data_IF_846233828845
#
_entry.id   IF_846233828845
#
_cell.length_a   1.000
_cell.length_b   1.000
_cell.length_c   1.000
_cell.angle_alpha   90.00
_cell.angle_beta   90.00
_cell.angle_gamma   90.00
#
_symmetry.space_group_name_H-M   'P 1'
#
loop_
_entity.id
_entity.type
_entity.pdbx_description
1 polymer ?
#
# COMPACT_ATOMS: atom_id res chain seq x y z
N UNK A 1 -9.57 -10.97 12.12
CA UNK A 1 -10.74 -11.84 10.92
C UNK A 1 -10.00 -11.99 9.72
N UNK A 2 -10.30 -12.74 8.77
CA UNK A 2 -9.87 -12.86 7.81
C UNK A 2 -11.12 -13.29 6.62
N UNK A 3 -11.25 -12.80 5.19
CA UNK A 3 -11.90 -13.57 4.32
C UNK A 3 -11.04 -13.81 3.38
N UNK A 4 -11.86 -14.92 2.59
CA UNK A 4 -11.43 -15.77 1.15
C UNK A 4 -12.61 -15.57 0.47
N UNK A 5 -12.07 -14.63 -0.81
CA UNK A 5 -12.86 -14.64 -2.26
C UNK A 5 -11.97 -14.71 -3.32
N UNK A 6 -12.77 -14.83 -4.59
CA UNK A 6 -12.11 -14.13 -5.70
C UNK A 6 -11.26 -13.39 -5.93
N UNK A 7 -9.71 -13.39 -6.53
CA UNK A 7 -8.96 -12.44 -6.69
C UNK A 7 -9.51 -10.87 -6.99
N UNK A 8 -10.63 -11.17 -8.22
CA UNK A 8 -10.86 -9.92 -9.16
C UNK A 8 -11.48 -9.06 -8.16
N UNK A 9 -12.38 -9.46 -7.42
CA UNK A 9 -13.26 -8.97 -6.22
C UNK A 9 -12.24 -8.21 -4.85
N UNK A 10 -11.62 -9.29 -4.70
CA UNK A 10 -10.55 -7.96 -3.57
C UNK A 10 -9.98 -7.34 -3.90
N UNK A 11 -9.40 -7.82 -5.27
CA UNK A 11 -8.47 -6.30 -5.84
C UNK A 11 -9.04 -5.00 -6.06
N UNK A 12 -10.67 -5.34 -6.43
CA UNK A 12 -11.31 -4.08 -6.92
C UNK A 12 -11.49 -3.48 -5.70
N UNK A 13 -11.88 -4.43 -4.35
CA UNK A 13 -12.38 -3.64 -3.27
C UNK A 13 -11.34 -3.26 -2.57
N UNK A 14 -10.33 -3.83 -2.59
CA UNK A 14 -8.78 -3.22 -1.88
C UNK A 14 -8.14 -1.84 -2.65
N UNK A 15 -8.58 -1.63 -4.19
CA UNK A 15 -8.41 -0.49 -4.90
C UNK A 15 -9.43 0.51 -4.62
N UNK A 16 -10.57 0.35 -4.15
CA UNK A 16 -11.48 1.17 -3.54
C UNK A 16 -11.39 1.84 -2.19
N UNK A 17 -12.41 2.86 -2.08
CA UNK A 17 -12.46 3.52 -0.44
C UNK A 17 -13.23 2.43 0.16
N UNK A 18 -12.89 2.13 1.67
CA UNK A 18 -12.17 2.89 2.51
C UNK A 18 -10.61 2.60 2.61
N UNK A 19 -9.63 1.59 1.43
CA UNK A 19 -8.29 1.19 1.54
C UNK A 19 -7.89 0.92 2.40
N UNK A 20 -8.66 -0.36 3.47
CA UNK A 20 -7.94 -0.11 4.86
C UNK A 20 -7.97 -1.40 4.77
N UNK A 21 -8.31 -2.49 3.56
CA UNK A 21 -8.33 -3.78 3.17
C UNK A 21 -6.92 -3.90 2.09
N UNK A 22 -5.98 -4.92 2.76
CA UNK A 22 -5.19 -5.43 1.90
C UNK A 22 -5.18 -6.84 1.61
N UNK A 23 -4.61 -6.98 0.66
CA UNK A 23 -4.54 -8.32 -0.08
C UNK A 23 -3.35 -8.83 0.52
N UNK A 24 -3.70 -10.59 0.57
CA UNK A 24 -2.37 -11.34 1.27
C UNK A 24 -2.11 -11.81 -0.34
N UNK A 25 -0.67 -11.74 -0.75
CA UNK A 25 -0.22 -12.00 -2.11
C UNK A 25 -0.42 -13.88 -2.60
N UNK A 26 -1.01 -14.83 -1.86
CA UNK A 26 -1.16 -16.00 -1.84
C UNK A 26 -2.35 -16.42 -2.78
N UNK A 27 -2.46 -16.52 -4.02
CA UNK A 27 -3.20 -17.34 -4.60
C UNK A 27 -3.22 -18.73 -4.61
N UNK A 28 -4.42 -19.16 -3.52
CA UNK A 28 -4.68 -20.31 -3.12
C UNK A 28 -5.05 -21.52 -4.46
N UNK A 29 -5.36 -20.92 -5.70
CA UNK A 29 -5.93 -21.87 -6.48
C UNK A 29 -6.25 -20.35 -8.09
N UNK A 30 -5.87 -21.00 -9.29
CA UNK A 30 -6.12 -20.52 -10.24
C UNK A 30 -7.28 -21.19 -10.97
N UNK A 31 -8.68 -19.64 -10.93
CA UNK A 31 -9.86 -20.56 -11.78
C UNK A 31 -9.83 -19.32 -12.69
N UNK A 32 -10.70 -19.56 -14.08
CA UNK A 32 -11.16 -18.66 -14.98
C UNK A 32 -12.54 -18.07 -15.00
N UNK A 33 -12.82 -16.79 -15.44
CA UNK A 33 -14.23 -16.59 -16.43
C UNK A 33 -14.15 -17.15 -17.17
N UNK A 34 -15.63 -17.69 -17.49
CA UNK A 34 -16.22 -17.98 -19.06
C UNK A 34 -17.44 -17.27 -19.41
N UNK A 35 -17.71 -17.69 -20.65
CA UNK A 35 -19.33 -17.19 -21.30
C UNK A 35 -19.60 -18.48 -21.27
N UNK A 36 -20.75 -19.06 -20.75
CA UNK A 36 -21.70 -20.22 -21.18
C UNK A 36 -22.75 -19.98 -22.21
N UNK A 37 -22.58 -20.99 -22.96
CA UNK A 37 -23.72 -20.70 -24.13
C UNK A 37 -24.84 -22.13 -24.19
N UNK A 38 -25.90 -22.35 -24.35
CA UNK A 38 -26.67 -23.40 -24.27
C UNK A 38 -26.00 -24.36 -25.37
N UNK A 39 -25.89 -26.02 -25.17
CA UNK A 39 -25.28 -26.82 -25.78
C UNK A 39 -26.22 -27.08 -27.16
N UNK A 40 -24.75 -27.23 -28.48
CA UNK A 40 -25.01 -27.41 -29.30
C UNK A 40 -25.35 -25.79 -30.27
N UNK A 41 -24.59 -24.52 -29.09
CA UNK A 41 -25.32 -23.41 -30.56
C UNK A 41 -23.87 -22.80 -31.08
N UNK A 42 -24.35 -22.65 -32.25
CA UNK A 42 -23.64 -22.12 -33.27
C UNK A 42 -22.61 -20.75 -33.20
N UNK A 43 -22.73 -20.33 -31.81
CA UNK A 43 -22.29 -19.39 -31.82
C UNK A 43 -20.59 -19.28 -30.88
N UNK A 44 -20.74 -20.54 -30.41
CA UNK A 44 -19.62 -20.71 -29.44
C UNK A 44 -18.21 -20.11 -29.41
N UNK A 45 -18.01 -21.09 -31.18
CA UNK A 45 -16.77 -20.41 -31.68
C UNK A 45 -16.42 -19.13 -32.05
N UNK A 46 -17.42 -19.06 -32.92
CA UNK A 46 -17.39 -17.15 -32.99
C UNK A 46 -16.96 -16.05 -31.83
N UNK A 47 -17.60 -16.28 -30.81
CA UNK A 47 -17.57 -16.15 -29.72
C UNK A 47 -16.07 -16.27 -28.98
N UNK A 48 -15.68 -17.02 -29.09
CA UNK A 48 -14.16 -18.19 -28.06
C UNK A 48 -13.17 -17.15 -29.32
N UNK A 49 -13.28 -17.11 -30.92
CA UNK A 49 -12.17 -16.33 -31.28
C UNK A 49 -12.65 -14.88 -31.41
N UNK A 50 -14.07 -14.21 -31.25
CA UNK A 50 -13.57 -12.59 -30.65
C UNK A 50 -12.99 -11.77 -29.49
N UNK A 51 -13.04 -13.32 -28.74
CA UNK A 51 -12.73 -12.98 -27.14
C UNK A 51 -10.95 -13.40 -27.01
N UNK A 52 -10.37 -14.28 -28.18
CA UNK A 52 -9.31 -14.42 -28.63
C UNK A 52 -8.32 -13.29 -28.96
N UNK A 53 -9.38 -12.59 -29.71
CA UNK A 53 -8.63 -11.24 -30.72
C UNK A 53 -8.61 -9.98 -29.93
N UNK A 54 -9.56 -9.98 -28.83
CA UNK A 54 -9.73 -9.00 -27.45
C UNK A 54 -8.72 -8.92 -26.98
N UNK A 55 -8.30 -9.97 -26.57
CA UNK A 55 -6.80 -11.00 -25.93
C UNK A 55 -5.98 -10.23 -26.21
N UNK A 56 -5.35 -10.69 -27.64
CA UNK A 56 -4.36 -10.53 -28.80
C UNK A 56 -4.24 -8.71 -28.82
N UNK A 57 -5.01 -7.97 -28.91
CA UNK A 57 -5.38 -6.25 -28.83
C UNK A 57 -5.20 -5.47 -27.85
N UNK A 58 -5.20 -6.62 -26.37
CA UNK A 58 -4.62 -6.03 -25.19
C UNK A 58 -6.10 -4.98 -24.66
N UNK A 59 -7.35 -5.18 -25.65
CA UNK A 59 -8.51 -4.19 -25.05
C UNK A 59 -8.81 -4.93 -24.13
N UNK A 60 -8.97 -6.30 -24.23
CA UNK A 60 -9.39 -6.76 -22.46
C UNK A 60 -8.14 -6.10 -21.24
N UNK A 61 -7.46 -6.05 -21.44
CA UNK A 61 -6.39 -5.37 -20.74
C UNK A 61 -6.77 -4.14 -20.04
N UNK A 62 -7.24 -3.30 -21.16
CA UNK A 62 -7.47 -1.75 -20.81
C UNK A 62 -8.48 -1.91 -20.13
N UNK A 63 -9.40 -2.99 -20.03
CA UNK A 63 -10.91 -3.03 -19.53
C UNK A 63 -10.86 -3.14 -18.24
N UNK A 64 -9.95 -4.45 -17.89
CA UNK A 64 -9.39 -4.71 -16.53
C UNK A 64 -8.91 -3.59 -16.02
N UNK A 65 -7.95 -2.80 -16.54
CA UNK A 65 -7.60 -1.88 -15.90
C UNK A 65 -8.57 -0.72 -15.32
N UNK A 66 -9.38 -0.10 -16.36
CA UNK A 66 -10.33 0.51 -16.35
C UNK A 66 -11.91 0.89 -15.23
N UNK A 67 -11.94 -0.63 -14.97
CA UNK A 67 -13.12 -1.41 -14.03
C UNK A 67 -12.63 -1.69 -12.91
N UNK A 68 -11.11 -2.35 -12.66
CA UNK A 68 -10.99 -3.34 -11.57
C UNK A 68 -9.78 -2.79 -11.08
N UNK A 69 -8.84 -2.11 -11.60
CA UNK A 69 -7.64 -1.20 -11.54
C UNK A 69 -7.81 0.01 -11.27
N UNK A 70 -8.82 0.87 -11.81
CA UNK A 70 -8.79 2.08 -11.46
C UNK A 70 -8.90 3.01 -10.37
N UNK A 71 -9.12 2.41 -9.24
CA UNK A 71 -9.79 2.70 -7.79
C UNK A 71 -9.03 3.72 -7.17
N UNK A 72 -9.27 4.61 -6.66
CA UNK A 72 -9.02 6.16 -6.07
C UNK A 72 -7.51 5.58 -5.04
N UNK A 73 -7.79 4.00 -4.44
CA UNK A 73 -6.56 4.04 -3.67
C UNK A 73 -5.29 4.11 -3.99
N UNK A 74 -4.81 3.37 -5.62
CA UNK A 74 -3.98 3.07 -6.19
C UNK A 74 -3.21 4.20 -6.04
N UNK A 75 -3.66 5.38 -6.73
CA UNK A 75 -3.14 6.80 -6.45
C UNK A 75 -3.08 7.64 -5.60
N UNK A 76 -3.48 6.79 -3.86
CA UNK A 76 -2.81 6.94 -3.15
C UNK A 76 -1.61 6.46 -2.85
N UNK A 77 -1.55 5.56 -2.63
CA UNK A 77 0.30 5.07 -3.15
C UNK A 77 1.12 5.42 -3.56
N UNK A 78 0.70 5.57 -5.21
CA UNK A 78 1.67 6.77 -6.32
C UNK A 78 1.34 8.08 -5.65
N UNK A 79 0.52 8.97 -4.80
CA UNK A 79 0.77 9.85 -4.88
C UNK A 79 1.60 10.03 -3.23
N UNK A 80 1.77 9.01 -2.28
CA UNK A 80 2.68 9.25 -1.20
C UNK A 80 2.63 7.88 -0.62
N UNK A 81 3.61 7.52 -1.72
CA UNK A 81 5.41 6.75 -1.05
C UNK A 81 6.25 8.03 -0.76
N UNK A 82 6.26 8.46 0.71
CA UNK A 82 6.96 9.59 0.54
C UNK A 82 8.28 8.13 0.80
N UNK A 83 9.34 8.91 -0.35
CA UNK A 83 10.36 8.21 -0.56
C UNK A 83 11.38 8.60 0.37
N UNK A 84 11.35 7.66 1.69
CA UNK A 84 12.23 7.56 2.73
C UNK A 84 12.46 8.85 3.33
N UNK A 85 11.58 9.90 3.04
CA UNK A 85 11.52 11.26 3.56
C UNK A 85 11.76 11.67 4.76
N UNK A 86 13.57 11.81 4.89
CA UNK A 86 13.78 12.07 6.45
C UNK A 86 13.18 13.45 7.34
N UNK A 87 12.15 13.09 7.57
CA UNK A 87 10.38 13.72 8.45
C UNK A 87 11.59 14.34 9.49
N UNK A 88 10.99 15.33 10.44
CA UNK A 88 11.47 15.68 11.77
C UNK A 88 10.66 14.89 12.91
N UNK A 89 10.22 13.94 12.44
CA UNK A 89 10.06 12.60 13.10
C UNK A 89 10.39 11.82 13.32
N UNK A 90 11.56 11.61 12.01
CA UNK A 90 13.00 10.62 12.44
C UNK A 90 13.82 11.14 13.07
N UNK A 91 14.11 12.48 12.94
CA UNK A 91 15.32 12.91 13.41
C UNK A 91 14.97 13.48 15.19
N UNK A 92 13.65 13.45 15.06
CA UNK A 92 13.26 13.54 17.26
C UNK A 92 14.31 12.88 17.78
N UNK A 93 14.85 11.15 17.39
CA UNK A 93 15.77 11.26 18.69
C UNK A 93 17.54 12.07 18.65
N UNK A 94 17.45 12.56 17.52
CA UNK A 94 18.94 13.60 17.61
C UNK A 94 19.03 14.72 18.37
N UNK A 95 17.73 15.30 17.95
CA UNK A 95 17.07 16.42 18.96
C UNK A 95 17.29 16.21 20.44
N UNK A 96 16.53 14.87 20.63
CA UNK A 96 16.49 15.02 22.53
C UNK A 96 17.76 14.60 22.92
N UNK A 97 18.65 13.91 21.98
CA UNK A 97 20.00 13.26 22.16
C UNK A 97 20.83 14.50 22.70
N UNK A 98 20.82 15.87 21.94
CA UNK A 98 21.44 17.05 22.27
C UNK A 98 21.08 17.95 23.07
N UNK A 99 19.54 17.97 23.06
CA UNK A 99 18.65 18.81 24.29
C UNK A 99 19.23 18.30 25.46
N UNK A 100 19.12 16.85 26.15
CA UNK A 100 19.15 15.91 27.13
C UNK A 100 20.52 15.88 27.72
N UNK A 101 22.11 16.18 26.66
CA UNK A 101 23.28 16.58 26.57
C UNK A 101 22.96 18.38 27.51
N UNK A 102 22.93 19.11 26.81
CA UNK A 102 22.86 20.09 27.37
C UNK A 102 22.44 20.40 28.55
N UNK A 103 21.23 19.34 29.17
CA UNK A 103 20.62 19.81 30.23
C UNK A 103 21.36 19.34 31.50
N UNK A 104 22.15 18.02 30.87
CA UNK A 104 22.71 17.30 32.04
C UNK A 104 24.25 18.26 32.17
N UNK A 105 25.15 18.76 31.26
CA UNK A 105 26.10 19.73 31.10
C UNK A 105 26.07 20.55 32.39
N UNK A 106 24.77 21.52 32.38
CA UNK A 106 24.20 22.33 32.91
C UNK A 106 24.21 22.65 34.56
N UNK A 107 23.34 21.36 34.80
CA UNK A 107 23.20 20.88 35.93
C UNK A 107 24.72 20.18 36.74
N UNK A 108 25.19 19.85 35.79
CA UNK A 108 26.79 19.42 36.66
C UNK A 108 27.06 21.05 36.77
N UNK A 109 27.54 21.63 36.27
CA UNK A 109 28.22 23.07 36.28
C UNK A 109 27.87 23.92 37.21
N UNK A 110 26.13 24.00 37.60
CA UNK A 110 25.27 24.53 38.94
C UNK A 110 26.07 23.59 40.15
N UNK A 111 25.97 22.48 39.81
CA UNK A 111 26.17 21.56 41.07
C UNK A 111 27.92 21.84 41.64
N UNK A 112 28.60 21.60 40.84
CA UNK A 112 29.95 22.28 41.21
C UNK A 112 30.19 23.73 41.23
N UNK A 113 29.56 24.52 41.01
CA UNK A 113 29.54 25.83 41.32
C UNK A 113 29.32 26.00 42.50
N UNK A 114 27.95 25.41 43.31
CA UNK A 114 27.42 25.54 44.46
C UNK A 114 27.99 24.33 45.34
N UNK A 115 29.56 23.74 45.39
CA UNK A 115 30.23 23.15 46.30
C UNK A 115 31.21 24.06 46.08
N UNK A 116 31.91 24.57 45.12
CA UNK A 116 32.98 25.73 45.18
C UNK A 116 32.84 26.25 46.26
N UNK A 117 31.37 27.10 45.57
CA UNK A 117 31.48 28.24 46.53
C UNK A 117 30.79 28.11 48.31
N UNK A 118 30.38 26.99 48.52
CA UNK A 118 30.37 26.21 50.01
C UNK A 118 31.76 25.92 50.54
N UNK A 119 32.58 25.38 49.22
CA UNK A 119 34.33 25.40 50.23
C UNK A 119 34.68 26.52 50.24
N UNK A 120 34.67 27.69 49.70
CA UNK A 120 35.59 29.32 49.89
C UNK A 120 34.48 29.88 51.28
#
# INVERSE_FOLDING_TARGET
YAFIFDSAILEYVASNRPCSSRIASEIFNQFGYGVAFPKSSPYVDLFSLQILRLRENGSMESLIKRWVTSGSCLAQEEGETPLDQITISTLLGVFTLLGAGLGISLILAIVEFCVASHRE
#
